data_IF_178821246483
#
_entry.id   IF_178821246483
#
_cell.length_a   1.000
_cell.length_b   1.000
_cell.length_c   1.000
_cell.angle_alpha   90.00
_cell.angle_beta   90.00
_cell.angle_gamma   90.00
#
_symmetry.space_group_name_H-M   'P 1'
#
loop_
_entity.id
_entity.type
_entity.pdbx_description
1 polymer ?
#
# COMPACT_ATOMS: atom_id res chain seq x y z
N UNK A 1 -3.21 -4.25 -8.36
CA UNK A 1 -2.69 -3.54 -9.43
C UNK A 1 -3.42 -2.61 -10.41
N UNK A 2 -4.27 -2.04 -9.86
CA UNK A 2 -5.34 -1.40 -10.48
C UNK A 2 -5.07 -0.95 -11.47
N UNK A 3 -4.87 0.33 -11.02
CA UNK A 3 -3.86 1.71 -12.06
C UNK A 3 -2.53 1.13 -13.05
N UNK A 4 -1.90 0.21 -12.44
CA UNK A 4 -0.96 -0.62 -13.79
C UNK A 4 -1.72 -0.85 -14.75
N UNK A 5 -2.79 -1.95 -14.13
CA UNK A 5 -3.70 -2.54 -15.49
C UNK A 5 -4.54 -1.44 -16.27
N UNK A 6 -4.83 0.19 -15.68
CA UNK A 6 -5.60 0.71 -16.98
C UNK A 6 -4.51 1.21 -17.43
N UNK A 7 -3.44 1.64 -17.39
CA UNK A 7 -2.16 2.04 -18.03
C UNK A 7 -1.77 1.65 -18.78
N UNK A 8 -1.47 0.00 -18.53
CA UNK A 8 -0.88 -0.70 -19.71
C UNK A 8 -2.06 -0.91 -20.74
N UNK A 9 -3.19 -1.20 -20.45
CA UNK A 9 -4.40 -0.82 -21.31
C UNK A 9 -4.55 0.23 -21.85
N UNK A 10 -4.10 1.24 -21.59
CA UNK A 10 -4.46 2.84 -22.61
C UNK A 10 -4.85 3.11 -22.24
N UNK A 11 -6.50 2.65 -21.07
CA UNK A 11 -7.60 3.05 -20.17
C UNK A 11 -7.47 4.72 -19.82
N UNK A 12 -8.51 5.47 -19.89
CA UNK A 12 -8.43 6.27 -18.53
C UNK A 12 -7.93 6.07 -17.18
N UNK A 13 -7.12 7.04 -16.84
CA UNK A 13 -6.46 6.77 -15.63
C UNK A 13 -7.04 7.43 -14.63
N UNK A 14 -7.79 7.34 -13.38
CA UNK A 14 -7.97 8.53 -12.01
C UNK A 14 -7.20 9.62 -11.81
N UNK A 15 -8.03 10.57 -11.33
CA UNK A 15 -7.24 11.46 -10.91
C UNK A 15 -5.70 11.52 -9.56
N UNK A 16 -6.22 10.40 -9.09
CA UNK A 16 -5.50 9.54 -7.93
C UNK A 16 -5.62 8.96 -7.50
N UNK A 17 -4.61 7.94 -6.76
CA UNK A 17 -5.07 6.42 -5.78
C UNK A 17 -4.34 6.98 -4.43
N UNK A 18 -5.27 5.99 -3.31
CA UNK A 18 -4.81 6.28 -2.37
C UNK A 18 -4.90 4.94 -1.74
N UNK A 19 -3.67 4.32 -0.97
CA UNK A 19 -3.25 2.79 -0.79
C UNK A 19 -3.07 3.24 0.68
N UNK A 20 -3.96 2.09 1.43
CA UNK A 20 -3.73 2.31 2.89
C UNK A 20 -3.62 1.13 3.28
N UNK A 21 -2.30 0.82 4.08
CA UNK A 21 -1.73 -0.21 4.47
C UNK A 21 -1.31 -1.08 3.12
N UNK A 22 -0.74 -1.00 2.33
CA UNK A 22 -0.54 -1.65 0.85
C UNK A 22 -0.09 -3.12 0.97
N UNK A 23 -0.66 -4.27 1.18
CA UNK A 23 0.23 -5.76 0.42
C UNK A 23 0.86 -5.21 -0.89
N UNK A 24 1.88 -5.32 -1.37
CA UNK A 24 2.66 -4.92 -2.69
C UNK A 24 3.83 -5.75 -3.33
N UNK A 25 4.04 -6.61 -2.40
CA UNK A 25 4.87 -7.56 -2.74
C UNK A 25 4.61 -9.29 -1.52
N UNK A 26 3.99 -10.09 -2.86
CA UNK A 26 3.33 -11.39 -2.34
C UNK A 26 4.32 -12.35 -1.83
N UNK A 27 6.00 -11.91 -2.10
CA UNK A 27 7.08 -12.96 -1.96
C UNK A 27 7.56 -13.33 -0.64
N UNK A 28 6.58 -12.20 0.34
CA UNK A 28 7.04 -11.98 1.48
C UNK A 28 8.72 -12.20 2.44
N UNK A 29 9.36 -11.27 1.20
CA UNK A 29 10.57 -11.56 2.16
C UNK A 29 11.44 -10.37 2.75
N UNK A 30 10.45 -9.23 2.84
CA UNK A 30 10.24 -8.03 3.32
C UNK A 30 10.87 -7.70 4.49
N UNK A 31 11.69 -7.12 5.01
CA UNK A 31 12.15 -6.98 6.40
C UNK A 31 11.17 -7.06 7.91
N UNK A 32 10.30 -5.94 7.85
CA UNK A 32 9.44 -5.90 8.14
C UNK A 32 8.28 -6.82 8.71
N UNK A 33 8.61 -8.15 7.51
CA UNK A 33 7.79 -9.14 7.93
C UNK A 33 8.02 -9.85 9.55
N UNK A 34 8.89 -10.26 9.03
CA UNK A 34 9.75 -10.96 10.67
C UNK A 34 9.99 -10.08 11.93
N UNK A 35 10.85 -8.62 11.51
CA UNK A 35 11.17 -7.48 12.29
C UNK A 35 9.86 -6.48 13.43
N UNK A 36 8.65 -7.11 12.81
CA UNK A 36 7.73 -6.36 13.41
C UNK A 36 6.57 -7.05 13.47
N UNK A 37 6.69 -8.80 13.55
CA UNK A 37 5.68 -9.44 13.65
C UNK A 37 4.91 -9.43 15.13
N UNK A 38 5.66 -9.43 16.03
CA UNK A 38 5.31 -9.42 17.14
C UNK A 38 4.29 -7.98 17.40
N UNK A 39 4.85 -6.58 16.87
CA UNK A 39 3.87 -5.30 17.16
C UNK A 39 2.97 -5.32 16.45
N UNK A 40 3.04 -6.06 15.52
CA UNK A 40 1.29 -5.91 14.32
C UNK A 40 0.32 -6.59 15.21
N UNK A 41 -0.93 -5.92 15.08
CA UNK A 41 -1.90 -6.69 16.23
C UNK A 41 -3.04 -7.04 15.19
N UNK A 42 -2.69 -6.83 14.08
CA UNK A 42 -3.78 -7.18 12.62
C UNK A 42 -3.18 -8.26 12.21
N UNK A 43 -2.12 -8.38 11.68
CA UNK A 43 -1.65 -9.37 10.50
C UNK A 43 -0.51 -10.12 10.93
N UNK A 44 -0.16 -11.26 10.71
CA UNK A 44 0.78 -11.71 10.69
C UNK A 44 1.35 -13.08 9.91
N UNK A 45 2.58 -12.96 10.17
CA UNK A 45 3.26 -13.87 8.98
C UNK A 45 2.64 -15.01 8.50
N UNK A 46 2.18 -15.70 9.19
CA UNK A 46 1.54 -16.87 9.01
C UNK A 46 0.57 -17.22 7.74
N UNK A 47 -0.50 -15.79 8.23
CA UNK A 47 -1.71 -15.88 8.13
C UNK A 47 -1.42 -14.84 6.34
N UNK A 48 -0.33 -13.70 6.23
CA UNK A 48 0.06 -13.44 5.23
C UNK A 48 0.22 -14.84 3.99
N UNK A 49 0.98 -15.53 4.08
CA UNK A 49 2.00 -16.84 3.49
C UNK A 49 0.90 -17.32 3.04
N UNK A 50 -0.20 -17.89 3.96
CA UNK A 50 -1.39 -18.40 3.83
C UNK A 50 -2.16 -18.11 2.77
N UNK A 51 -2.39 -16.41 3.22
CA UNK A 51 -3.51 -15.91 1.83
C UNK A 51 -2.72 -15.40 0.37
N UNK A 52 -1.80 -15.19 0.50
CA UNK A 52 -0.49 -15.28 -0.57
C UNK A 52 -0.57 -16.38 -1.53
N UNK A 53 -0.55 -17.56 -0.90
CA UNK A 53 -0.56 -18.27 -1.78
C UNK A 53 -1.80 -19.31 -2.30
N UNK A 54 -2.62 -18.92 -1.25
CA UNK A 54 -4.23 -19.18 -2.09
C UNK A 54 -4.09 -18.30 -3.23
N UNK A 55 -3.95 -16.95 -3.35
CA UNK A 55 -4.45 -16.02 -4.47
C UNK A 55 -3.59 -16.33 -5.21
N UNK A 56 -2.31 -16.58 -5.35
CA UNK A 56 -1.12 -16.95 -6.75
C UNK A 56 -1.36 -18.33 -7.20
N UNK A 57 -1.79 -19.23 -6.33
CA UNK A 57 -2.48 -20.37 -7.24
C UNK A 57 -1.52 -21.09 -7.63
N UNK A 58 0.04 -20.97 -7.38
CA UNK A 58 1.03 -21.59 -8.42
C UNK A 58 1.69 -20.69 -8.75
N UNK A 59 0.87 -19.39 -9.60
CA UNK A 59 1.54 -18.17 -10.21
C UNK A 59 2.82 -17.68 -9.56
N UNK A 60 3.81 -17.25 -10.21
CA UNK A 60 4.97 -16.44 -9.35
C UNK A 60 4.86 -15.45 -8.86
N UNK A 61 5.28 -15.52 -7.31
CA UNK A 61 4.71 -14.56 -6.34
C UNK A 61 5.40 -12.70 -7.08
N UNK A 62 6.49 -12.84 -7.90
CA UNK A 62 6.95 -11.35 -8.76
C UNK A 62 6.60 -10.91 -9.90
N UNK A 63 5.09 -11.89 -10.21
CA UNK A 63 4.38 -11.31 -11.11
C UNK A 63 3.39 -9.95 -10.97
N UNK A 64 4.52 -9.11 -11.38
CA UNK A 64 3.92 -7.65 -11.59
C UNK A 64 2.21 -6.93 -10.97
N UNK A 65 1.42 -7.51 -11.71
CA UNK A 65 -0.36 -7.66 -11.47
C UNK A 65 -0.16 -8.37 -10.15
N UNK A 66 0.16 -9.21 -9.63
CA UNK A 66 -0.03 -9.83 -8.66
C UNK A 66 0.48 -8.78 -7.31
N UNK A 67 1.66 -8.93 -7.53
CA UNK A 67 2.95 -8.04 -6.93
C UNK A 67 3.11 -6.02 -7.34
N UNK A 68 2.55 -5.31 -7.26
CA UNK A 68 2.53 -3.87 -7.53
C UNK A 68 3.92 -3.89 -7.52
N UNK A 69 4.62 -4.02 -6.64
CA UNK A 69 5.84 -3.45 -6.69
C UNK A 69 7.25 -3.84 -7.21
N UNK A 70 6.75 -5.02 -8.52
CA UNK A 70 7.50 -5.62 -9.35
C UNK A 70 6.87 -4.81 -10.35
N UNK A 71 6.34 -4.27 -10.86
CA UNK A 71 5.30 -3.11 -11.80
C UNK A 71 6.27 -2.08 -12.50
N UNK A 72 6.40 -1.56 -13.56
CA UNK A 72 6.66 -0.02 -14.05
C UNK A 72 5.50 1.08 -13.17
N UNK A 73 5.87 1.51 -13.01
CA UNK A 73 4.81 2.75 -12.19
C UNK A 73 4.94 4.13 -12.56
N UNK A 74 5.61 4.21 -14.00
CA UNK A 74 6.25 5.47 -14.33
C UNK A 74 4.56 5.89 -15.08
N UNK A 75 4.28 6.46 -15.42
CA UNK A 75 3.04 7.59 -15.66
C UNK A 75 1.52 6.96 -15.15
N UNK A 76 1.85 6.44 -13.94
CA UNK A 76 0.61 6.73 -12.76
C UNK A 76 -0.28 7.95 -12.21
N UNK A 77 -1.03 7.77 -11.59
CA UNK A 77 -1.42 9.40 -11.34
C UNK A 77 -0.86 9.56 -9.91
N UNK A 78 -0.65 10.61 -8.94
CA UNK A 78 -0.71 10.91 -7.89
C UNK A 78 -1.02 9.85 -6.55
N UNK A 79 -0.05 9.22 -5.74
CA UNK A 79 -0.42 8.63 -5.35
C UNK A 79 -0.35 9.46 -3.78
N UNK A 80 -1.38 8.88 -2.61
CA UNK A 80 -1.40 8.81 -1.17
C UNK A 80 -1.44 7.59 -0.60
N UNK A 81 -0.12 7.17 -0.23
CA UNK A 81 0.29 6.21 0.57
C UNK A 81 0.26 6.29 2.35
N UNK A 82 -0.72 5.58 2.95
CA UNK A 82 -0.85 5.90 4.21
C UNK A 82 -0.13 4.00 5.11
N UNK A 83 0.60 4.49 5.96
CA UNK A 83 1.25 3.16 6.97
C UNK A 83 1.62 3.24 8.27
N UNK A 84 1.17 2.16 8.92
CA UNK A 84 1.47 2.44 10.34
C UNK A 84 2.64 1.52 10.69
N UNK A 85 3.70 2.60 11.59
CA UNK A 85 4.99 1.96 11.59
C UNK A 85 5.17 0.56 12.90
N UNK A 86 4.01 0.08 13.47
CA UNK A 86 3.82 -1.27 13.97
C UNK A 86 3.62 -2.37 12.75
N UNK A 87 3.36 -1.79 11.46
CA UNK A 87 3.33 -3.00 10.44
C UNK A 87 3.75 -3.70 10.11
N UNK A 88 3.74 -5.09 9.77
CA UNK A 88 4.27 -6.05 8.84
C UNK A 88 4.95 -5.90 7.42
N UNK A 89 3.84 -5.20 7.48
CA UNK A 89 3.55 -4.53 5.14
C UNK A 89 4.29 -3.51 5.24
N UNK A 90 5.09 -2.79 6.32
CA UNK A 90 5.73 -1.41 6.23
C UNK A 90 7.00 -1.44 4.96
N UNK A 91 7.81 -2.05 4.97
CA UNK A 91 8.31 -2.41 3.67
C UNK A 91 7.87 -2.39 2.46
N UNK A 92 6.51 -2.91 2.42
CA UNK A 92 5.96 -2.71 1.01
C UNK A 92 5.25 -1.40 0.56
N UNK A 93 4.72 -0.56 1.42
CA UNK A 93 4.49 0.79 1.46
C UNK A 93 5.84 2.22 1.48
N UNK A 94 6.87 1.70 2.04
CA UNK A 94 8.13 2.46 1.60
C UNK A 94 8.56 2.02 0.79
N UNK A 95 8.85 0.69 0.02
CA UNK A 95 9.04 0.34 -1.32
C UNK A 95 8.38 0.65 -2.50
N UNK A 96 6.85 0.80 -2.59
CA UNK A 96 6.05 1.45 -3.55
C UNK A 96 6.51 2.54 -3.45
N UNK A 97 5.83 3.63 -2.53
CA UNK A 97 6.76 4.74 -2.40
C UNK A 97 7.65 5.18 -3.14
N UNK A 98 8.98 4.76 -2.71
CA UNK A 98 10.33 4.57 -3.18
C UNK A 98 9.89 4.60 -4.65
N UNK A 99 9.94 3.57 -5.01
CA UNK A 99 9.68 3.26 -6.86
C UNK A 99 8.68 3.93 -7.80
N UNK A 100 7.42 4.44 -6.73
CA UNK A 100 6.67 5.13 -7.70
C UNK A 100 7.26 6.76 -8.16
N UNK A 101 8.38 7.45 -6.98
CA UNK A 101 8.90 8.53 -6.70
C UNK A 101 10.18 8.42 -7.88
N UNK A 102 10.74 7.51 -7.82
CA UNK A 102 11.59 7.13 -9.15
C UNK A 102 11.24 6.59 -10.61
N UNK A 103 10.06 6.56 -10.63
CA UNK A 103 9.56 6.39 -11.75
C UNK A 103 8.17 7.62 -12.23
N UNK A 104 8.65 8.87 -11.16
CA UNK A 104 8.47 9.98 -11.67
C UNK A 104 7.13 10.51 -11.13
N UNK A 105 6.44 9.68 -10.21
CA UNK A 105 4.91 10.06 -9.78
C UNK A 105 5.35 10.80 -8.55
N UNK A 106 4.26 11.40 -8.41
CA UNK A 106 3.85 12.29 -6.91
C UNK A 106 3.49 11.72 -6.36
N UNK A 107 4.10 11.61 -5.08
CA UNK A 107 4.16 10.56 -3.87
C UNK A 107 3.62 11.00 -2.63
N UNK A 108 2.51 11.42 -1.83
CA UNK A 108 2.72 11.96 -0.30
C UNK A 108 2.49 10.64 0.31
N UNK A 109 3.45 10.36 1.58
CA UNK A 109 3.71 8.96 2.34
C UNK A 109 3.88 9.59 3.83
N UNK A 110 2.33 8.98 3.70
CA UNK A 110 2.02 9.49 5.99
C UNK A 110 2.17 8.02 6.05
N UNK A 111 3.46 8.38 6.94
CA UNK A 111 4.16 7.22 7.89
C UNK A 111 3.98 7.86 9.26
N UNK A 112 2.81 6.92 9.79
CA UNK A 112 2.24 7.14 11.68
C UNK A 112 3.16 5.89 12.56
N UNK A 113 3.89 6.15 13.04
CA UNK A 113 5.13 5.73 13.89
C UNK A 113 4.46 4.48 14.75
N UNK A 114 3.47 4.61 15.39
CA UNK A 114 2.44 4.61 16.36
C UNK A 114 1.66 3.34 16.00
N UNK A 115 1.14 3.31 14.90
CA UNK A 115 -0.11 3.07 14.68
C UNK A 115 -0.12 1.83 13.69
N UNK A 116 -0.96 0.72 13.69
CA UNK A 116 -1.03 -0.41 13.33
C UNK A 116 -2.22 -0.61 11.68
N UNK A 117 -1.88 -2.02 10.92
CA UNK A 117 -2.52 -1.85 10.05
C UNK A 117 -4.01 -1.68 9.96
N UNK A 118 -4.39 -0.82 8.66
CA UNK A 118 -5.55 -0.59 8.73
C UNK A 118 -6.60 0.44 9.88
N UNK A 119 -5.65 1.27 10.73
CA UNK A 119 -6.00 2.02 11.68
C UNK A 119 -7.47 2.67 11.44
N UNK A 120 -7.45 3.63 10.23
CA UNK A 120 -8.48 4.17 9.36
C UNK A 120 -9.44 3.13 9.78
N UNK A 121 -9.92 2.07 9.95
CA UNK A 121 -11.02 1.19 10.06
C UNK A 121 -11.45 1.56 11.55
N UNK A 122 -10.74 2.24 12.36
CA UNK A 122 -11.15 2.53 14.45
C UNK A 122 -11.73 3.91 14.30
N UNK A 123 -12.11 4.67 12.61
CA UNK A 123 -12.16 6.52 12.72
C UNK A 123 -13.02 6.59 13.71
N UNK A 124 -14.34 5.65 14.20
CA UNK A 124 -15.68 6.28 15.27
C UNK A 124 -14.87 5.98 16.72
N UNK A 125 -13.43 5.22 16.85
CA UNK A 125 -13.18 5.09 18.64
C UNK A 125 -11.45 5.63 18.49
N UNK A 126 -11.21 6.37 17.15
CA UNK A 126 -9.65 6.29 17.75
C UNK A 126 -9.49 7.48 16.92
N UNK A 127 -9.05 8.89 17.46
CA UNK A 127 -8.87 10.06 16.70
C UNK A 127 -7.85 9.95 15.45
N UNK A 128 -6.78 8.96 15.57
CA UNK A 128 -5.59 9.13 14.71
C UNK A 128 -6.67 8.53 13.26
N UNK A 129 -7.68 7.70 13.28
CA UNK A 129 -8.55 6.95 12.54
C UNK A 129 -8.94 7.78 11.89
N UNK A 130 -9.85 9.04 12.55
CA UNK A 130 -10.33 10.29 12.20
C UNK A 130 -9.41 11.52 11.28
N UNK A 131 -8.62 11.69 11.75
CA UNK A 131 -7.44 12.09 10.94
C UNK A 131 -7.03 11.89 9.85
N UNK A 132 -6.74 10.31 9.93
CA UNK A 132 -5.97 9.82 8.61
C UNK A 132 -7.19 10.01 7.45
N UNK A 133 -8.53 9.51 7.83
CA UNK A 133 -9.65 9.86 6.73
C UNK A 133 -10.20 11.19 6.27
N UNK A 134 -9.39 12.29 7.33
CA UNK A 134 -9.09 13.77 6.67
C UNK A 134 -8.30 14.37 6.06
N UNK A 135 -7.17 13.33 5.99
CA UNK A 135 -5.80 13.59 5.66
C UNK A 135 -6.30 12.93 4.09
N UNK A 136 -6.69 12.06 3.49
CA UNK A 136 -7.40 11.35 2.60
C UNK A 136 -7.95 12.21 1.75
N UNK A 137 -8.74 12.42 2.26
CA UNK A 137 -10.31 13.83 2.13
C UNK A 137 -9.74 15.07 1.50
N UNK A 138 -8.15 15.59 2.18
CA UNK A 138 -7.55 16.65 1.75
C UNK A 138 -6.95 16.30 0.43
N UNK A 139 -6.28 15.40 0.21
CA UNK A 139 -5.51 14.90 -0.52
C UNK A 139 -5.84 14.71 -1.98
N UNK A 140 -7.78 14.10 -1.84
CA UNK A 140 -8.38 13.94 -2.98
C UNK A 140 -9.18 15.36 -3.72
N UNK A 141 -9.46 16.24 -2.49
CA UNK A 141 -9.73 17.43 -2.74
C UNK A 141 -8.51 18.27 -3.86
N UNK A 142 -7.49 18.14 -3.45
CA UNK A 142 -5.99 19.09 -4.37
C UNK A 142 -5.96 18.26 -5.45
N UNK A 143 -6.67 16.79 -5.73
CA UNK A 143 -6.04 16.13 -7.09
C UNK A 143 -7.62 16.02 -8.22
N UNK A 144 -8.73 16.24 -7.52
CA UNK A 144 -10.13 16.04 -8.34
C UNK A 144 -11.31 17.23 -8.65
N UNK A 145 -10.01 18.57 -8.04
CA UNK A 145 -10.47 19.84 -8.22
C UNK A 145 -10.75 20.53 -9.80
#
# INVERSE_FOLDING_TARGET
ATLVNLRDQGDPLPAAGVLISPWTDLTGDAGAVTSRADDDPMVKPDGLYRLGGLYLNGVDPKTPLASPVFADMAGLPPLCIHVGGREILYDDSITVARRAREAGVEVELLDEPDLFHVWHAFAPMLDEGQEAVEKIGAFLRKHMA
#
